data_IF_577473127979
#
_entry.id   IF_577473127979
#
_cell.length_a   1.000
_cell.length_b   1.000
_cell.length_c   1.000
_cell.angle_alpha   90.00
_cell.angle_beta   90.00
_cell.angle_gamma   90.00
#
_symmetry.space_group_name_H-M   'P 1'
#
loop_
_entity.id
_entity.type
_entity.pdbx_description
1 polymer ?
#
# COMPACT_ATOMS: atom_id res chain seq x y z
N UNK A 1 19.86 -3.06 20.81
CA UNK A 1 20.79 -2.54 21.20
C UNK A 1 20.62 -0.95 21.10
N UNK A 2 20.76 -0.50 19.62
CA UNK A 2 20.75 0.73 19.49
C UNK A 2 19.49 1.58 19.97
N UNK A 3 18.10 1.38 20.01
CA UNK A 3 16.92 1.59 19.87
C UNK A 3 16.50 1.80 21.49
N UNK A 4 16.92 0.96 22.14
CA UNK A 4 17.45 1.16 24.11
C UNK A 4 18.06 2.19 24.27
N UNK A 5 19.33 2.25 23.61
CA UNK A 5 20.20 3.56 23.57
C UNK A 5 19.71 5.11 23.11
N UNK A 6 18.87 5.12 22.02
CA UNK A 6 17.54 6.60 21.57
C UNK A 6 16.79 6.70 22.86
N UNK A 7 16.33 5.67 23.33
CA UNK A 7 14.74 5.82 23.90
C UNK A 7 15.14 6.43 25.63
N UNK A 8 16.64 5.78 25.86
CA UNK A 8 17.39 5.91 27.30
C UNK A 8 17.68 7.45 27.23
N UNK A 9 18.63 7.90 26.03
CA UNK A 9 19.00 9.16 26.14
C UNK A 9 17.58 10.14 25.54
N UNK A 10 16.41 9.89 25.05
CA UNK A 10 15.58 10.93 25.11
C UNK A 10 14.72 10.90 26.27
N UNK A 11 15.02 10.19 27.22
CA UNK A 11 14.33 10.34 28.68
C UNK A 11 15.40 11.04 29.53
N UNK A 12 16.50 11.12 29.10
CA UNK A 12 17.55 11.75 30.12
C UNK A 12 16.89 13.20 29.50
N UNK A 13 16.79 13.13 28.18
CA UNK A 13 16.78 15.15 27.85
C UNK A 13 15.57 15.01 28.10
N UNK A 14 14.25 14.80 28.58
CA UNK A 14 12.99 14.94 29.43
C UNK A 14 13.10 15.56 30.73
N UNK A 15 14.20 14.27 31.16
CA UNK A 15 14.28 14.67 32.67
C UNK A 15 15.27 15.98 33.19
N UNK A 16 16.75 16.30 32.03
CA UNK A 16 16.94 17.26 32.25
C UNK A 16 16.15 18.63 32.43
N UNK A 17 15.42 18.63 30.75
CA UNK A 17 14.55 19.64 30.51
C UNK A 17 13.46 20.45 31.92
N UNK A 18 13.33 19.28 32.27
CA UNK A 18 12.05 19.17 33.90
C UNK A 18 12.60 19.46 34.64
N UNK A 19 14.27 18.97 35.08
CA UNK A 19 14.97 19.86 36.38
C UNK A 19 14.95 21.78 35.43
N UNK A 20 15.66 21.82 34.60
CA UNK A 20 15.96 22.98 34.02
C UNK A 20 14.60 24.45 34.67
N UNK A 21 13.39 23.43 33.79
CA UNK A 21 11.99 23.88 33.87
C UNK A 21 11.67 24.80 35.57
N UNK A 22 12.59 23.63 36.64
CA UNK A 22 11.82 23.39 38.10
C UNK A 22 12.84 24.56 38.22
N UNK A 23 14.16 24.97 38.25
CA UNK A 23 15.02 25.64 38.34
C UNK A 23 14.53 27.01 37.74
N UNK A 24 14.15 27.22 36.75
CA UNK A 24 13.32 28.93 36.63
C UNK A 24 12.54 29.08 36.72
N UNK A 25 11.87 28.23 37.60
CA UNK A 25 10.57 28.56 38.59
C UNK A 25 10.99 29.25 39.75
N UNK A 26 12.58 28.60 40.02
CA UNK A 26 12.75 29.30 41.45
C UNK A 26 14.11 30.67 40.93
N UNK A 27 14.27 31.01 39.80
CA UNK A 27 15.22 31.55 39.47
C UNK A 27 14.73 32.25 37.78
N UNK A 28 13.59 33.49 37.96
CA UNK A 28 13.46 33.71 36.67
C UNK A 28 13.67 34.55 35.81
N UNK A 29 14.89 35.31 36.39
CA UNK A 29 16.18 36.55 35.60
C UNK A 29 17.22 35.45 35.02
N UNK A 30 17.17 33.88 35.58
CA UNK A 30 18.41 33.30 34.56
C UNK A 30 17.87 33.14 33.39
N UNK A 31 19.04 33.13 32.33
CA UNK A 31 18.63 32.87 31.25
C UNK A 31 18.76 31.58 29.99
N UNK A 32 17.78 30.38 30.68
CA UNK A 32 17.61 29.18 30.32
C UNK A 32 16.61 28.93 29.00
N UNK A 33 16.30 30.34 28.37
CA UNK A 33 15.27 29.94 27.63
C UNK A 33 16.25 29.51 26.32
N UNK A 34 17.67 29.78 25.81
CA UNK A 34 18.54 29.16 25.00
C UNK A 34 18.42 27.60 24.97
N UNK A 35 18.74 27.17 26.40
CA UNK A 35 18.93 25.61 26.55
C UNK A 35 17.46 24.72 25.94
N UNK A 36 16.38 25.16 26.97
CA UNK A 36 14.96 25.05 26.54
C UNK A 36 14.71 24.97 24.94
N UNK A 37 15.04 25.84 24.62
CA UNK A 37 14.95 25.72 22.84
C UNK A 37 15.44 24.90 22.10
N UNK A 38 17.00 24.88 21.97
CA UNK A 38 17.86 23.72 21.83
C UNK A 38 17.37 22.44 22.49
N UNK A 39 17.18 21.93 23.42
CA UNK A 39 16.30 20.64 23.80
C UNK A 39 15.45 20.24 22.92
N UNK A 40 13.93 21.38 22.97
CA UNK A 40 12.71 20.99 21.71
C UNK A 40 13.02 20.70 20.37
N UNK A 41 14.73 20.81 20.60
CA UNK A 41 15.14 20.75 18.79
C UNK A 41 15.58 19.46 18.26
N UNK A 42 15.89 19.07 19.93
CA UNK A 42 16.77 17.49 19.76
C UNK A 42 15.88 16.23 19.78
N UNK A 43 14.39 16.74 20.71
CA UNK A 43 13.64 15.86 20.76
C UNK A 43 13.04 15.33 19.33
N UNK A 44 12.45 16.13 18.13
CA UNK A 44 12.14 15.74 16.98
C UNK A 44 13.24 15.33 16.40
N UNK A 45 14.82 15.22 16.21
CA UNK A 45 16.02 14.87 16.06
C UNK A 45 15.98 13.40 15.99
N UNK A 46 16.11 12.95 17.01
CA UNK A 46 15.86 11.69 18.08
C UNK A 46 14.71 11.08 17.24
N UNK A 47 13.68 11.29 17.22
CA UNK A 47 12.26 11.18 16.25
C UNK A 47 12.60 10.47 15.40
N UNK A 48 13.10 11.11 14.41
CA UNK A 48 13.67 11.25 13.26
C UNK A 48 14.90 10.07 13.15
N UNK A 49 15.71 10.06 13.99
CA UNK A 49 16.79 9.27 14.07
C UNK A 49 16.41 7.36 14.33
N UNK A 50 15.31 7.52 15.57
CA UNK A 50 14.55 6.31 16.15
C UNK A 50 13.92 5.98 14.75
N UNK A 51 12.95 6.48 14.19
CA UNK A 51 12.16 6.33 12.94
C UNK A 51 12.87 5.59 12.26
N UNK A 52 14.22 6.14 11.49
CA UNK A 52 15.42 5.98 10.27
C UNK A 52 16.06 4.45 10.80
N UNK A 53 16.16 4.37 12.22
CA UNK A 53 16.59 3.20 12.91
C UNK A 53 15.68 2.01 12.85
N UNK A 54 14.18 2.14 12.90
CA UNK A 54 13.15 1.21 12.90
C UNK A 54 12.83 0.72 11.20
N UNK A 55 12.82 1.78 10.33
CA UNK A 55 13.00 1.57 9.29
C UNK A 55 14.36 0.53 8.81
N UNK A 56 15.19 0.88 8.99
CA UNK A 56 16.61 -0.14 9.05
C UNK A 56 16.71 -1.45 9.53
N UNK A 57 15.71 -1.25 10.48
CA UNK A 57 15.10 -2.46 11.19
C UNK A 57 14.52 -3.53 10.59
N UNK A 58 13.29 -2.87 10.09
CA UNK A 58 12.06 -3.26 9.48
C UNK A 58 12.87 -3.81 8.24
N UNK A 59 13.62 -3.33 7.38
CA UNK A 59 14.50 -3.53 6.34
C UNK A 59 15.50 -4.92 6.83
N UNK A 60 15.79 -5.17 7.73
CA UNK A 60 17.27 -6.36 8.21
C UNK A 60 16.27 -7.27 8.70
N UNK A 61 14.94 -7.36 9.29
CA UNK A 61 14.00 -7.85 10.10
C UNK A 61 13.01 -9.06 8.58
N UNK A 62 13.16 -8.48 8.01
CA UNK A 62 12.25 -8.72 6.89
C UNK A 62 13.19 -10.21 6.16
N UNK A 63 14.25 -10.75 6.89
CA UNK A 63 14.73 -12.10 6.62
C UNK A 63 14.68 -13.09 7.63
N UNK A 64 13.70 -13.20 8.35
CA UNK A 64 13.96 -13.84 9.87
C UNK A 64 12.33 -14.40 9.86
N UNK A 65 10.98 -13.94 9.30
CA UNK A 65 10.00 -14.12 9.53
C UNK A 65 9.93 -15.68 8.06
N UNK A 66 9.13 -16.65 8.36
CA UNK A 66 9.11 -17.53 7.52
C UNK A 66 7.79 -17.04 7.18
N UNK A 67 7.87 -16.04 5.86
CA UNK A 67 6.87 -16.10 5.44
C UNK A 67 5.85 -17.51 4.91
N UNK A 68 4.75 -18.11 5.18
CA UNK A 68 4.07 -19.18 4.84
C UNK A 68 4.10 -19.22 3.25
N UNK A 69 5.20 -19.38 2.50
CA UNK A 69 4.52 -19.86 1.20
C UNK A 69 3.43 -20.51 0.67
N UNK A 70 2.40 -19.76 0.02
CA UNK A 70 0.86 -20.82 0.07
C UNK A 70 1.35 -21.59 -1.14
N UNK A 71 1.32 -23.15 -0.81
CA UNK A 71 1.66 -24.10 -2.12
C UNK A 71 0.32 -24.25 -2.84
N UNK A 72 0.51 -25.08 -4.03
CA UNK A 72 -1.40 -25.54 -4.66
C UNK A 72 -1.08 -26.73 -4.83
N UNK A 73 -0.49 -27.49 -4.05
CA UNK A 73 -0.67 -29.32 -4.20
C UNK A 73 -1.69 -29.30 -3.31
N UNK A 74 -3.08 -28.61 -2.77
CA UNK A 74 -3.80 -29.25 -2.56
C UNK A 74 -4.90 -28.08 -2.73
N UNK A 75 -6.55 -28.63 -3.06
CA UNK A 75 -7.42 -28.36 -3.51
C UNK A 75 -8.21 -26.80 -2.74
N UNK A 76 -7.98 -26.79 -1.48
CA UNK A 76 -8.57 -26.28 -0.66
C UNK A 76 -7.17 -24.56 -0.86
N UNK A 77 -5.97 -24.81 -0.89
CA UNK A 77 -5.31 -23.26 -1.22
C UNK A 77 -5.84 -22.67 -2.37
N UNK A 78 -6.42 -23.62 -3.06
CA UNK A 78 -6.92 -22.96 -4.46
C UNK A 78 -8.56 -22.40 -4.48
N UNK A 79 -9.00 -22.57 -3.65
CA UNK A 79 -10.52 -21.86 -2.67
C UNK A 79 -10.28 -20.28 -3.90
N UNK A 80 -9.50 -19.49 -3.29
CA UNK A 80 -9.56 -18.22 -3.61
C UNK A 80 -9.27 -17.64 -4.36
N UNK A 81 -8.00 -17.89 -5.80
CA UNK A 81 -8.46 -18.06 -7.11
C UNK A 81 -9.12 -18.26 -7.73
N UNK A 82 -9.70 -19.43 -7.49
CA UNK A 82 -11.07 -20.01 -7.93
C UNK A 82 -12.22 -19.06 -8.03
N UNK A 83 -12.61 -18.64 -6.98
CA UNK A 83 -13.23 -17.72 -6.14
C UNK A 83 -13.20 -15.80 -6.73
N UNK A 84 -11.78 -15.91 -7.61
CA UNK A 84 -12.17 -14.67 -7.74
C UNK A 84 -12.76 -13.87 -8.52
N UNK A 85 -13.40 -14.49 -9.16
CA UNK A 85 -14.23 -13.96 -10.72
C UNK A 85 -15.53 -13.50 -9.50
N UNK A 86 -15.87 -14.29 -8.42
CA UNK A 86 -17.18 -14.51 -7.80
C UNK A 86 -17.02 -12.96 -6.91
N UNK A 87 -15.81 -12.94 -6.34
CA UNK A 87 -15.51 -11.74 -5.67
C UNK A 87 -15.49 -10.29 -6.20
N UNK A 88 -14.64 -10.31 -7.13
CA UNK A 88 -14.59 -9.27 -8.10
C UNK A 88 -16.25 -8.77 -8.70
N UNK A 89 -17.11 -9.98 -9.19
CA UNK A 89 -18.34 -9.58 -9.57
C UNK A 89 -19.26 -8.56 -8.57
N UNK A 90 -19.12 -9.08 -7.44
CA UNK A 90 -19.44 -8.19 -6.11
C UNK A 90 -19.16 -6.62 -6.16
N UNK A 91 -17.84 -7.02 -5.72
CA UNK A 91 -17.59 -5.65 -6.30
C UNK A 91 -17.79 -4.80 -7.33
N UNK A 92 -17.60 -5.26 -8.59
CA UNK A 92 -18.29 -4.64 -9.42
C UNK A 92 -19.71 -4.45 -9.76
N UNK A 93 -20.53 -4.87 -9.14
CA UNK A 93 -21.88 -4.48 -8.92
C UNK A 93 -21.84 -3.09 -7.56
N UNK A 94 -21.19 -3.20 -6.90
CA UNK A 94 -21.48 -2.06 -5.76
C UNK A 94 -20.63 -1.07 -6.36
N UNK A 95 -19.46 -1.00 -7.43
CA UNK A 95 -19.09 0.20 -8.09
C UNK A 95 -20.25 0.55 -8.89
N UNK A 96 -20.63 -0.47 -9.76
CA UNK A 96 -21.48 0.20 -11.16
C UNK A 96 -22.67 0.77 -10.44
N UNK A 97 -22.96 0.77 -9.43
CA UNK A 97 -23.93 1.84 -8.62
C UNK A 97 -23.23 3.31 -8.49
N UNK A 98 -22.52 3.42 -7.97
CA UNK A 98 -21.95 4.42 -8.17
C UNK A 98 -21.39 5.20 -9.60
N UNK A 99 -21.27 4.22 -10.07
CA UNK A 99 -20.85 4.77 -12.18
C UNK A 99 -22.28 5.23 -12.48
N UNK A 100 -23.56 4.57 -11.93
CA UNK A 100 -24.48 4.95 -12.48
C UNK A 100 -25.23 6.56 -12.15
N UNK A 101 -24.55 6.69 -11.49
CA UNK A 101 -24.80 8.13 -10.96
C UNK A 101 -24.69 9.10 -11.95
N UNK A 102 -23.71 9.33 -12.46
CA UNK A 102 -22.99 9.99 -14.15
C UNK A 102 -22.52 11.43 -13.08
N UNK A 103 -22.45 11.27 -11.90
CA UNK A 103 -21.52 12.28 -10.29
C UNK A 103 -20.64 11.65 -10.72
N UNK A 104 -19.07 12.64 -11.23
CA UNK A 104 -17.99 12.51 -11.79
C UNK A 104 -17.09 11.67 -10.48
N UNK A 105 -17.37 12.40 -8.87
CA UNK A 105 -16.93 12.28 -7.80
C UNK A 105 -17.66 10.87 -7.43
N UNK A 106 -18.80 10.74 -7.43
CA UNK A 106 -19.27 9.30 -6.86
C UNK A 106 -18.39 8.27 -8.10
N UNK A 107 -18.43 8.62 -9.28
CA UNK A 107 -18.16 7.64 -10.19
C UNK A 107 -16.41 7.44 -10.21
N UNK A 108 -15.66 8.57 -9.72
CA UNK A 108 -14.39 7.94 -9.27
C UNK A 108 -14.43 6.89 -7.81
N UNK A 109 -15.21 7.65 -6.98
CA UNK A 109 -15.44 6.90 -5.73
C UNK A 109 -15.91 5.00 -5.82
N UNK A 110 -16.39 4.60 -7.07
CA UNK A 110 -16.69 3.18 -7.43
C UNK A 110 -15.66 2.67 -7.98
N UNK A 111 -14.75 3.59 -9.14
CA UNK A 111 -13.41 2.73 -9.74
C UNK A 111 -12.35 2.76 -8.55
N UNK A 112 -12.20 4.01 -7.55
CA UNK A 112 -11.40 3.22 -6.26
C UNK A 112 -11.56 2.02 -5.71
N UNK A 113 -12.76 1.95 -5.29
CA UNK A 113 -13.55 0.85 -4.65
C UNK A 113 -13.33 -0.52 -4.95
N UNK A 114 -13.66 -0.87 -6.40
CA UNK A 114 -12.81 -1.64 -7.22
C UNK A 114 -11.63 -1.91 -7.61
N UNK A 115 -10.70 -0.73 -7.48
CA UNK A 115 -9.34 -0.56 -7.42
C UNK A 115 -8.52 -1.33 -6.59
N UNK A 116 -9.06 -0.68 -5.27
CA UNK A 116 -8.24 -1.60 -4.15
C UNK A 116 -8.56 -2.66 -3.59
N UNK A 117 -10.05 -3.62 -4.05
CA UNK A 117 -10.19 -4.96 -4.09
C UNK A 117 -9.48 -5.35 -4.78
N UNK A 118 -9.22 -4.89 -6.39
CA UNK A 118 -8.16 -6.01 -7.15
C UNK A 118 -6.44 -5.67 -6.87
N UNK A 119 -6.27 -4.92 -6.48
CA UNK A 119 -4.79 -4.74 -5.58
C UNK A 119 -4.86 -5.49 -4.32
N UNK A 120 -5.97 -5.65 -3.18
CA UNK A 120 -5.70 -6.69 -2.51
C UNK A 120 -6.13 -8.22 -2.95
N UNK A 121 -6.83 -8.57 -4.08
CA UNK A 121 -7.03 -9.79 -4.62
C UNK A 121 -4.85 -10.15 -5.46
N UNK A 122 -4.50 -8.65 -5.51
CA UNK A 122 -3.23 -9.33 -6.13
C UNK A 122 -2.46 -9.57 -5.27
N UNK A 123 -2.04 -8.83 -4.16
CA UNK A 123 -1.52 -9.12 -3.05
C UNK A 123 -1.40 -10.56 -2.51
N UNK A 124 -3.59 -11.18 -2.40
CA UNK A 124 -2.94 -12.20 -1.78
C UNK A 124 -2.78 -12.90 -3.04
N UNK A 125 -2.18 -12.95 -4.27
CA UNK A 125 -2.17 -13.90 -5.18
C UNK A 125 -0.69 -13.86 -5.00
N UNK A 126 -0.01 -12.93 -4.51
CA UNK A 126 1.75 -12.81 -4.01
C UNK A 126 2.02 -13.64 -3.24
N UNK A 127 1.45 -14.06 -2.26
CA UNK A 127 1.33 -15.08 -1.16
C UNK A 127 2.23 -16.48 -1.94
N UNK A 128 1.88 -17.17 -2.44
CA UNK A 128 2.19 -18.53 -3.64
C UNK A 128 3.38 -18.00 -4.03
N UNK A 129 3.83 -16.63 -4.20
CA UNK A 129 5.74 -16.54 -4.68
C UNK A 129 6.57 -16.66 -3.67
N UNK A 130 7.86 -16.68 -3.24
CA UNK A 130 8.75 -16.74 -2.78
C UNK A 130 8.82 -14.79 -2.24
N UNK A 131 9.07 -14.46 -0.67
CA UNK A 131 9.24 -13.04 -0.12
C UNK A 131 10.22 -12.45 -1.29
N UNK A 132 10.07 -10.93 -1.41
CA UNK A 132 10.82 -9.99 -2.09
C UNK A 132 10.48 -10.46 -3.72
N UNK A 133 9.55 -11.62 -4.18
CA UNK A 133 9.83 -11.90 -5.30
C UNK A 133 9.58 -10.82 -6.66
N UNK A 134 8.97 -9.36 -5.87
CA UNK A 134 8.53 -9.05 -7.18
C UNK A 134 9.43 -7.60 -6.69
N UNK A 135 10.42 -7.40 -7.51
CA UNK A 135 11.84 -6.07 -7.62
C UNK A 135 12.13 -5.84 -6.38
N UNK A 136 12.06 -6.90 -5.43
CA UNK A 136 12.72 -7.14 -4.32
C UNK A 136 11.85 -6.45 -3.09
N UNK A 137 10.73 -5.83 -3.64
CA UNK A 137 9.46 -5.31 -2.31
C UNK A 137 8.81 -6.29 -1.93
N UNK A 138 8.15 -5.88 -1.06
CA UNK A 138 6.98 -6.31 -0.63
C UNK A 138 6.16 -6.33 -1.64
N UNK A 139 5.28 -7.19 -1.38
CA UNK A 139 3.93 -7.39 -2.60
C UNK A 139 2.84 -5.68 -2.84
N UNK A 140 2.39 -5.78 -1.32
CA UNK A 140 1.76 -4.34 -1.31
C UNK A 140 2.28 -2.83 -1.89
N UNK A 141 3.75 -3.19 -1.50
CA UNK A 141 4.43 -1.83 -1.50
C UNK A 141 4.89 -1.87 -3.85
N UNK A 142 4.87 -3.00 -4.15
CA UNK A 142 5.39 -3.01 -5.68
C UNK A 142 4.15 -3.12 -6.26
N UNK A 143 2.82 -3.39 -5.79
CA UNK A 143 1.10 -3.06 -6.79
C UNK A 143 1.45 -1.45 -6.40
N UNK A 144 1.28 -1.06 -5.24
CA UNK A 144 0.97 0.01 -5.21
C UNK A 144 1.56 0.94 -5.90
N UNK A 145 2.63 1.07 -6.13
CA UNK A 145 3.86 1.33 -6.82
C UNK A 145 3.23 1.62 -8.37
N UNK A 146 3.33 0.18 -9.07
CA UNK A 146 2.08 0.09 -10.16
C UNK A 146 0.79 0.93 -10.18
N UNK A 147 -0.17 0.43 -9.28
CA UNK A 147 -1.03 1.22 -9.44
C UNK A 147 -0.76 2.73 -9.76
N UNK A 148 -0.01 3.27 -9.31
CA UNK A 148 0.04 4.86 -9.24
C UNK A 148 1.31 4.97 -10.43
N UNK A 149 1.45 4.40 -10.89
CA UNK A 149 2.60 4.59 -12.23
C UNK A 149 1.34 4.61 -13.32
N UNK A 150 0.49 3.26 -13.38
CA UNK A 150 -1.04 3.59 -14.04
C UNK A 150 -1.28 4.44 -13.90
N UNK A 151 -2.17 5.13 -12.81
CA UNK A 151 -2.70 6.57 -12.92
C UNK A 151 -1.74 7.71 -13.55
N UNK A 152 -0.51 7.51 -13.70
CA UNK A 152 -0.12 8.36 -13.74
C UNK A 152 0.11 8.80 -15.48
N UNK A 153 0.29 7.48 -16.05
CA UNK A 153 0.19 7.41 -17.34
C UNK A 153 -1.39 7.32 -18.25
N UNK A 154 -2.47 7.20 -17.54
CA UNK A 154 -3.48 7.75 -17.83
C UNK A 154 -3.69 8.75 -17.96
N UNK A 155 -3.38 9.93 -16.70
CA UNK A 155 -3.89 10.98 -17.18
C UNK A 155 -3.14 11.81 -17.95
N UNK A 156 -1.91 11.49 -18.10
CA UNK A 156 -0.79 11.87 -18.82
C UNK A 156 -1.54 11.85 -20.30
N UNK A 157 -2.22 10.93 -21.05
CA UNK A 157 -2.77 10.12 -21.77
C UNK A 157 -3.75 11.14 -22.74
N UNK A 158 -4.54 11.10 -21.24
CA UNK A 158 -5.75 12.14 -21.60
C UNK A 158 -5.88 13.50 -21.16
N UNK A 159 -4.90 13.83 -21.29
CA UNK A 159 -4.71 15.58 -20.60
C UNK A 159 -2.98 15.53 -21.98
N UNK A 160 -3.67 15.80 -23.05
CA UNK A 160 -1.97 16.16 -23.76
C UNK A 160 -1.89 17.27 -23.88
N UNK A 161 -2.28 17.89 -23.61
CA UNK A 161 -1.85 19.78 -23.16
C UNK A 161 -1.45 19.81 -21.60
N UNK A 162 -1.12 18.72 -20.79
CA UNK A 162 -0.29 18.93 -19.36
C UNK A 162 -1.59 19.00 -18.95
N UNK A 163 -0.86 18.68 -17.32
CA UNK A 163 -1.50 18.06 -16.06
C UNK A 163 -3.11 19.17 -15.81
N UNK A 164 -4.74 18.73 -15.48
CA UNK A 164 -4.99 19.51 -15.40
C UNK A 164 -6.21 19.90 -16.53
N UNK A 165 -5.69 19.55 -17.68
CA UNK A 165 -6.47 20.27 -19.24
C UNK A 165 -7.76 19.69 -18.95
N UNK A 166 -8.29 18.26 -18.77
CA UNK A 166 -8.94 17.23 -19.33
C UNK A 166 -10.24 17.52 -18.13
N UNK A 167 -10.80 18.29 -17.33
CA UNK A 167 -11.80 18.68 -16.47
C UNK A 167 -11.73 17.62 -15.49
N UNK A 168 -13.32 17.51 -14.67
CA UNK A 168 -13.15 15.88 -14.04
C UNK A 168 -13.36 14.58 -13.98
N UNK A 169 -13.85 14.70 -15.60
CA UNK A 169 -13.53 13.29 -16.06
C UNK A 169 -12.64 12.59 -16.83
N UNK A 170 -11.79 13.13 -16.67
CA UNK A 170 -9.89 12.75 -16.54
C UNK A 170 -9.85 11.13 -15.47
N UNK A 171 -10.52 11.72 -14.55
CA UNK A 171 -9.99 11.17 -13.64
C UNK A 171 -11.24 9.83 -13.04
N UNK A 172 -12.16 10.02 -13.84
CA UNK A 172 -13.10 8.68 -14.11
C UNK A 172 -12.65 7.60 -15.37
N UNK A 173 -11.90 8.28 -16.41
CA UNK A 173 -11.20 7.73 -17.63
C UNK A 173 -10.21 6.75 -16.94
N UNK A 174 -9.89 7.86 -16.45
CA UNK A 174 -7.80 7.13 -15.56
C UNK A 174 -8.06 5.78 -14.74
N UNK A 175 -9.62 6.05 -13.95
CA UNK A 175 -9.63 5.03 -12.97
C UNK A 175 -10.18 3.74 -13.90
N UNK A 176 -11.19 3.85 -14.75
CA UNK A 176 -11.21 2.71 -15.79
C UNK A 176 -9.68 2.12 -16.41
N UNK A 177 -9.02 3.16 -16.79
CA UNK A 177 -7.91 2.70 -17.15
C UNK A 177 -7.02 1.47 -16.12
N UNK A 178 -7.14 2.08 -15.30
CA UNK A 178 -6.12 1.38 -13.98
C UNK A 178 -6.60 -0.39 -13.97
N UNK A 179 -8.48 0.30 -14.05
CA UNK A 179 -9.06 -1.32 -13.58
C UNK A 179 -8.34 -2.77 -14.24
N UNK A 180 -8.94 -1.86 -15.77
CA UNK A 180 -8.05 -3.10 -16.97
C UNK A 180 -6.79 -3.33 -16.40
N UNK A 181 -5.85 -2.30 -16.56
CA UNK A 181 -4.43 -2.60 -16.15
C UNK A 181 -4.43 -3.97 -15.12
N UNK A 182 -5.09 -3.94 -14.05
CA UNK A 182 -5.11 -4.76 -12.72
C UNK A 182 -5.54 -5.96 -12.88
N UNK A 183 -7.20 -5.89 -13.66
CA UNK A 183 -7.60 -7.02 -14.57
C UNK A 183 -6.45 -7.87 -15.42
N UNK A 184 -5.57 -7.39 -16.04
CA UNK A 184 -4.96 -8.18 -17.06
C UNK A 184 -3.97 -8.73 -16.26
N UNK A 185 -3.11 -7.64 -14.96
CA UNK A 185 -2.48 -8.42 -14.12
C UNK A 185 -2.76 -9.42 -13.20
N UNK A 186 -4.12 -9.81 -12.99
CA UNK A 186 -4.20 -10.70 -11.68
C UNK A 186 -4.80 -11.66 -12.96
N UNK A 187 -4.97 -11.45 -13.83
CA UNK A 187 -4.94 -12.78 -15.16
C UNK A 187 -3.81 -13.36 -15.65
N UNK A 188 -2.71 -12.60 -15.95
CA UNK A 188 -1.53 -13.06 -15.89
C UNK A 188 -0.58 -14.16 -15.08
N UNK A 189 -1.64 -13.08 -13.65
CA UNK A 189 -0.54 -13.93 -12.55
C UNK A 189 -1.32 -15.38 -12.24
N UNK A 190 -2.71 -15.43 -12.64
CA UNK A 190 -3.71 -16.68 -12.10
C UNK A 190 -2.93 -17.68 -13.02
N UNK A 191 -2.69 -16.82 -14.40
CA UNK A 191 -2.13 -18.10 -15.39
C UNK A 191 -0.82 -18.47 -15.55
N UNK A 192 -0.06 -17.90 -14.55
CA UNK A 192 1.30 -18.40 -14.51
C UNK A 192 1.03 -19.51 -12.99
N UNK A 193 -0.03 -19.28 -12.32
CA UNK A 193 -0.33 -20.11 -11.37
C UNK A 193 -0.89 -21.07 -11.67
N UNK A 194 -1.68 -21.04 -12.83
CA UNK A 194 -2.55 -22.60 -12.69
C UNK A 194 -1.89 -23.64 -13.80
N UNK A 195 -0.35 -23.09 -14.75
CA UNK A 195 0.42 -23.99 -15.23
C UNK A 195 1.36 -24.82 -14.30
N UNK A 196 0.64 -24.79 -13.24
CA UNK A 196 1.79 -25.55 -12.14
C UNK A 196 0.29 -26.85 -11.30
N UNK A 197 -0.47 -26.47 -11.35
CA UNK A 197 -1.46 -27.14 -10.91
C UNK A 197 -2.82 -27.70 -11.93
N UNK A 198 -3.90 -28.79 -11.22
CA UNK A 198 -4.84 -29.09 -12.60
C UNK A 198 -5.55 -28.57 -12.03
N UNK A 199 -5.89 -27.96 -10.51
CA UNK A 199 -7.24 -27.81 -9.68
C UNK A 199 -7.27 -26.42 -9.96
N UNK A 200 -7.27 -25.36 -11.31
CA UNK A 200 -7.47 -24.25 -11.84
C UNK A 200 -7.88 -24.40 -13.15
N UNK A 201 -8.89 -24.90 -13.84
CA UNK A 201 -8.97 -24.81 -14.69
C UNK A 201 -9.09 -23.18 -15.70
N UNK A 202 -8.09 -22.68 -16.15
CA UNK A 202 -7.79 -21.15 -16.82
C UNK A 202 -8.55 -20.68 -17.48
N UNK A 203 -8.97 -21.74 -18.78
CA UNK A 203 -9.88 -21.30 -19.54
C UNK A 203 -11.14 -20.89 -18.96
N UNK A 204 -11.91 -21.58 -18.09
CA UNK A 204 -13.07 -21.36 -17.30
C UNK A 204 -13.08 -20.20 -16.42
N UNK A 205 -12.40 -20.27 -15.58
CA UNK A 205 -11.53 -19.13 -14.97
C UNK A 205 -11.53 -17.82 -15.71
N UNK A 206 -10.96 -17.47 -16.84
CA UNK A 206 -10.79 -16.03 -17.44
C UNK A 206 -12.18 -15.79 -17.95
N UNK A 207 -12.38 -16.85 -18.29
CA UNK A 207 -14.00 -16.62 -19.38
C UNK A 207 -14.87 -16.26 -17.89
N UNK A 208 -14.89 -16.68 -16.36
CA UNK A 208 -15.77 -15.76 -15.31
C UNK A 208 -15.22 -14.52 -15.58
N UNK A 209 -13.53 -14.23 -15.03
CA UNK A 209 -13.20 -12.85 -14.61
C UNK A 209 -13.32 -12.02 -15.99
N UNK A 210 -13.84 -12.08 -16.77
CA UNK A 210 -13.84 -11.15 -17.67
C UNK A 210 -15.09 -11.03 -18.06
N UNK A 211 -16.17 -11.75 -17.42
CA UNK A 211 -17.61 -11.43 -17.77
C UNK A 211 -18.62 -12.27 -18.39
N UNK A 212 -17.82 -13.03 -18.96
CA UNK A 212 -17.66 -13.93 -20.57
C UNK A 212 -18.67 -15.05 -20.32
N UNK A 213 -18.65 -15.41 -19.46
CA UNK A 213 -19.77 -16.85 -18.43
C UNK A 213 -21.22 -16.94 -18.62
#
# INVERSE_FOLDING_TARGET
MIKVFITASEIVLLIVALIIGAFWIKQPDANYEPILVFLSFLLPMLEVARRKVSNKQVDMVAQTTPYARRYLDQPHQCHFINNLPNLKKAVEQSSQELWDTGITANMRQGSYDLIHSLQDYWVSLAEFFPPLHFDGKEPRAYISDYTQSRFSFHRSNLEPDGAGTGDSIVHVMAGGGVIQDLENMIEETVCTLSSSTNTIDFESWKKRWRGKA
#
